data_IF_933320550701
#
_entry.id   IF_933320550701
#
_cell.length_a   1.000
_cell.length_b   1.000
_cell.length_c   1.000
_cell.angle_alpha   90.00
_cell.angle_beta   90.00
_cell.angle_gamma   90.00
#
_symmetry.space_group_name_H-M   'P 1'
#
loop_
_entity.id
_entity.type
_entity.pdbx_description
1 polymer ?
#
# COMPACT_ATOMS: atom_id res chain seq x y z
N UNK A 1 -10.97 -12.53 -0.34
CA UNK A 1 -10.58 -12.12 -1.61
C UNK A 1 -10.02 -10.68 -1.21
N UNK A 2 -8.91 -10.89 -2.11
CA UNK A 2 -7.86 -9.71 -2.19
C UNK A 2 -7.59 -8.93 -3.34
N UNK A 3 -8.22 -7.74 -4.13
CA UNK A 3 -8.05 -6.79 -4.90
C UNK A 3 -6.56 -6.82 -5.09
N UNK A 4 -6.07 -6.37 -6.71
CA UNK A 4 -5.15 -6.21 -6.69
C UNK A 4 -4.61 -4.72 -5.98
N UNK A 5 -5.28 -3.97 -5.94
CA UNK A 5 -5.84 -2.55 -5.53
C UNK A 5 -7.11 -2.11 -5.31
N UNK A 6 -7.64 -1.04 -4.59
CA UNK A 6 -8.57 -0.64 -4.09
C UNK A 6 -9.56 -1.31 -3.01
N UNK A 7 -10.78 -0.83 -2.87
CA UNK A 7 -11.59 -1.57 -1.70
C UNK A 7 -12.09 -2.12 -1.93
N UNK A 8 -12.77 -3.44 -1.81
CA UNK A 8 -13.75 -4.45 -2.52
C UNK A 8 -15.37 -3.74 -2.01
N UNK A 9 -16.36 -3.57 -3.13
CA UNK A 9 -17.31 -2.68 -2.81
C UNK A 9 -18.39 -4.27 -2.60
N UNK A 10 -19.47 -4.13 -1.89
CA UNK A 10 -20.80 -5.05 -1.74
C UNK A 10 -21.21 -5.08 -3.07
N UNK A 11 -21.74 -4.33 -3.98
CA UNK A 11 -22.00 -5.18 -4.89
C UNK A 11 -21.62 -5.54 -6.06
N UNK A 12 -20.02 -5.57 -5.89
CA UNK A 12 -18.95 -6.26 -6.56
C UNK A 12 -18.48 -8.17 -5.61
N UNK A 13 -18.98 -8.06 -4.48
CA UNK A 13 -19.10 -9.54 -4.03
C UNK A 13 -20.64 -9.84 -3.99
N UNK A 14 -21.20 -9.48 -4.29
CA UNK A 14 -22.31 -10.00 -5.01
C UNK A 14 -22.30 -10.26 -6.19
N UNK A 15 -21.88 -9.93 -7.02
CA UNK A 15 -21.77 -10.52 -8.20
C UNK A 15 -20.67 -11.67 -8.48
N UNK A 16 -19.83 -11.71 -7.66
CA UNK A 16 -18.69 -12.47 -7.34
C UNK A 16 -19.57 -13.99 -7.09
N UNK A 17 -20.17 -14.03 -6.01
CA UNK A 17 -20.70 -15.03 -5.25
C UNK A 17 -21.77 -15.28 -6.21
N UNK A 18 -23.07 -14.65 -6.94
CA UNK A 18 -23.90 -14.90 -8.08
C UNK A 18 -23.18 -15.57 -9.10
N UNK A 19 -21.87 -15.15 -9.75
CA UNK A 19 -21.50 -16.01 -10.66
C UNK A 19 -20.79 -17.68 -10.55
N UNK A 20 -20.44 -17.84 -9.13
CA UNK A 20 -20.01 -19.05 -8.33
C UNK A 20 -21.12 -20.21 -7.89
N UNK A 21 -22.01 -19.68 -7.48
CA UNK A 21 -23.02 -20.57 -7.07
C UNK A 21 -24.24 -20.46 -7.74
N UNK A 22 -24.83 -19.65 -8.84
CA UNK A 22 -26.01 -19.34 -9.41
C UNK A 22 -25.48 -20.36 -11.36
N UNK A 23 -24.37 -20.23 -11.44
CA UNK A 23 -24.34 -19.86 -12.88
C UNK A 23 -23.63 -21.05 -13.30
N UNK A 24 -23.28 -21.83 -11.57
CA UNK A 24 -22.64 -23.64 -11.98
C UNK A 24 -21.77 -23.49 -11.98
N UNK A 25 -20.60 -22.66 -11.47
CA UNK A 25 -19.02 -22.55 -11.07
C UNK A 25 -18.81 -22.99 -9.73
N UNK A 26 -19.35 -24.11 -9.07
CA UNK A 26 -19.36 -24.75 -8.28
C UNK A 26 -19.64 -26.29 -8.17
N UNK A 27 -18.79 -26.95 -7.05
CA UNK A 27 -19.27 -28.42 -7.25
C UNK A 27 -20.67 -28.47 -6.38
N UNK A 28 -20.49 -30.07 -7.29
CA UNK A 28 -22.00 -30.37 -7.11
C UNK A 28 -22.61 -30.37 -5.74
N UNK A 29 -21.58 -30.19 -4.33
CA UNK A 29 -21.45 -30.81 -2.93
C UNK A 29 -20.85 -29.52 -2.27
N UNK A 30 -20.67 -28.85 -2.82
CA UNK A 30 -19.64 -27.81 -1.95
C UNK A 30 -20.46 -26.13 -2.29
N UNK A 31 -20.73 -25.39 -0.92
CA UNK A 31 -21.16 -24.19 -0.84
C UNK A 31 -20.23 -22.99 -0.40
N UNK A 32 -20.01 -22.56 -1.46
CA UNK A 32 -18.58 -21.54 -1.87
C UNK A 32 -18.97 -20.19 -1.56
N UNK A 33 -18.46 -19.04 -0.96
CA UNK A 33 -18.94 -18.08 -0.47
C UNK A 33 -17.59 -17.13 -0.52
N UNK A 34 -17.75 -16.15 -1.90
CA UNK A 34 -16.24 -14.64 -1.39
C UNK A 34 -16.52 -13.66 -0.80
N UNK A 35 -15.99 -13.29 0.51
CA UNK A 35 -15.81 -12.66 1.51
C UNK A 35 -14.51 -11.52 1.29
N UNK A 36 -14.68 -9.98 1.56
CA UNK A 36 -13.56 -9.44 1.78
C UNK A 36 -12.74 -10.06 2.65
N UNK A 37 -11.05 -9.71 2.33
CA UNK A 37 -10.32 -9.73 3.46
C UNK A 37 -10.41 -8.90 4.54
N UNK A 38 -10.55 -9.73 5.52
CA UNK A 38 -9.62 -8.65 6.75
C UNK A 38 -9.02 -7.93 6.52
N UNK A 39 -8.91 -6.64 7.33
CA UNK A 39 -7.67 -5.76 7.14
C UNK A 39 -7.39 -5.01 8.45
N UNK A 40 -6.17 -4.49 8.73
CA UNK A 40 -5.28 -3.95 9.82
C UNK A 40 -5.24 -2.15 8.94
N UNK A 41 -5.10 -1.29 10.05
CA UNK A 41 -5.09 0.01 9.87
C UNK A 41 -4.29 0.35 10.34
N UNK A 42 -2.86 1.38 9.58
CA UNK A 42 -1.75 1.84 10.41
C UNK A 42 -1.10 3.00 9.73
N UNK A 43 -1.15 4.20 11.28
CA UNK A 43 -0.51 5.61 10.63
C UNK A 43 0.89 5.48 10.12
N UNK A 44 1.22 5.94 9.44
CA UNK A 44 2.22 6.16 8.79
C UNK A 44 2.94 7.64 8.61
N UNK A 45 3.89 8.27 9.60
CA UNK A 45 5.02 8.97 9.50
C UNK A 45 6.04 8.35 8.57
N UNK A 46 6.29 9.34 7.47
CA UNK A 46 7.71 9.15 6.54
C UNK A 46 8.71 10.52 6.93
N UNK A 47 9.76 10.44 7.04
CA UNK A 47 10.99 11.77 6.98
C UNK A 47 11.36 11.45 5.90
N UNK A 48 11.73 12.28 4.64
CA UNK A 48 12.70 12.39 3.87
C UNK A 48 13.69 13.39 3.78
N UNK A 49 15.18 12.72 3.58
CA UNK A 49 16.26 13.56 4.13
C UNK A 49 17.00 13.93 2.57
N UNK A 50 16.76 15.27 2.20
CA UNK A 50 17.54 16.02 0.77
C UNK A 50 18.90 16.77 1.22
N UNK A 51 19.81 16.26 0.48
CA UNK A 51 21.25 17.36 0.58
C UNK A 51 21.10 18.67 0.88
N UNK A 52 19.98 19.47 -0.05
CA UNK A 52 19.59 20.62 0.58
C UNK A 52 18.42 20.90 0.21
N UNK A 53 17.90 21.10 0.90
CA UNK A 53 16.34 21.46 0.83
C UNK A 53 16.15 23.18 0.49
N UNK A 54 17.22 23.84 1.02
CA UNK A 54 16.93 25.21 0.31
C UNK A 54 17.05 25.07 -1.30
N UNK A 55 17.46 24.31 -2.21
CA UNK A 55 17.90 24.28 -3.57
C UNK A 55 16.44 23.85 -4.11
N UNK A 56 15.23 23.47 -3.49
CA UNK A 56 14.30 23.40 -3.94
C UNK A 56 13.04 24.19 -4.09
N UNK A 57 12.14 24.23 -5.38
CA UNK A 57 11.11 25.18 -5.17
C UNK A 57 9.95 24.62 -3.60
N UNK A 58 9.10 25.28 -3.33
CA UNK A 58 7.97 24.42 -2.72
C UNK A 58 6.65 23.81 -3.51
N UNK A 59 6.75 23.95 -5.40
CA UNK A 59 6.41 23.13 -5.96
C UNK A 59 7.05 21.31 -5.86
N UNK A 60 8.67 21.56 -5.92
CA UNK A 60 9.42 20.48 -6.11
C UNK A 60 9.20 19.69 -4.88
N UNK A 61 9.19 20.74 -3.73
CA UNK A 61 8.85 19.87 -2.26
C UNK A 61 7.26 18.92 -2.80
N UNK A 62 6.93 19.70 -2.96
CA UNK A 62 4.96 19.25 -2.89
C UNK A 62 4.74 17.80 -4.36
N UNK A 63 5.51 18.00 -5.30
CA UNK A 63 5.71 17.28 -6.29
C UNK A 63 6.62 15.93 -5.51
N UNK A 64 7.53 16.18 -4.85
CA UNK A 64 7.89 14.79 -4.09
C UNK A 64 7.71 14.22 -3.08
N UNK A 65 7.01 14.74 -1.89
CA UNK A 65 5.81 14.17 -1.18
C UNK A 65 4.84 13.66 -2.21
N UNK A 66 4.09 13.99 -3.46
CA UNK A 66 3.27 13.17 -3.57
C UNK A 66 3.29 12.42 -4.04
N UNK A 67 4.43 12.39 -4.96
CA UNK A 67 4.97 10.99 -5.60
C UNK A 67 5.17 10.01 -5.22
N UNK A 68 6.24 10.43 -3.84
CA UNK A 68 6.13 9.03 -2.88
C UNK A 68 5.08 8.80 -2.16
N UNK A 69 4.90 10.00 -1.44
CA UNK A 69 2.86 9.29 -1.07
C UNK A 69 2.11 8.02 -2.27
N UNK A 70 2.17 8.53 -3.49
CA UNK A 70 1.87 7.59 -4.18
C UNK A 70 2.61 6.41 -4.17
N UNK A 71 3.48 6.18 -4.40
CA UNK A 71 4.21 5.10 -4.44
C UNK A 71 4.34 4.06 -2.74
N UNK A 72 4.37 4.94 -1.99
CA UNK A 72 3.64 4.35 -0.74
C UNK A 72 2.12 3.31 -0.38
N UNK A 73 1.19 4.08 -1.27
CA UNK A 73 -0.03 4.20 -1.12
C UNK A 73 -0.10 2.95 -2.33
N UNK A 74 0.95 2.75 -3.30
CA UNK A 74 0.67 1.53 -3.98
C UNK A 74 0.91 0.46 -3.47
N UNK A 75 1.94 0.11 -2.38
CA UNK A 75 2.57 -0.47 -1.59
C UNK A 75 1.35 -1.15 -0.95
N UNK A 76 0.67 -0.19 0.02
CA UNK A 76 -0.57 -0.60 0.51
C UNK A 76 -1.86 -0.59 0.20
N UNK A 77 -1.71 -0.82 -1.52
CA UNK A 77 -2.80 -1.33 -2.57
C UNK A 77 -3.84 0.17 -2.73
N UNK A 78 -3.63 0.81 -2.67
CA UNK A 78 -4.54 2.11 -2.58
C UNK A 78 -4.48 2.82 -4.00
N UNK A 79 -3.30 2.06 -4.94
CA UNK A 79 -3.56 2.72 -6.11
C UNK A 79 -2.81 1.94 -7.18
N UNK A 80 -2.49 2.17 -8.59
CA UNK A 80 -1.45 0.79 -8.98
C UNK A 80 -0.19 1.56 -10.04
N UNK A 81 0.01 2.87 -9.60
CA UNK A 81 1.13 3.95 -10.08
C UNK A 81 2.32 3.22 -10.13
N UNK A 82 2.78 2.42 -9.33
CA UNK A 82 4.01 1.75 -9.00
C UNK A 82 4.08 0.65 -9.24
N UNK A 83 5.14 -0.17 -9.47
CA UNK A 83 5.96 -1.20 -9.36
C UNK A 83 6.74 -1.60 -8.44
N UNK A 84 5.80 -1.94 -6.68
CA UNK A 84 6.27 -1.92 -5.96
C UNK A 84 5.92 -3.14 -4.78
N UNK A 85 6.37 -3.97 -3.99
CA UNK A 85 5.99 -4.98 -3.22
C UNK A 85 4.97 -4.11 -2.52
N UNK A 86 3.95 -5.43 -2.55
CA UNK A 86 2.70 -4.78 -1.81
C UNK A 86 2.42 -5.81 -0.63
N UNK A 87 1.71 -5.32 0.42
CA UNK A 87 1.17 -5.79 1.51
C UNK A 87 0.25 -7.12 0.99
N UNK A 88 0.84 -8.32 1.93
CA UNK A 88 0.10 -9.76 1.76
C UNK A 88 -0.50 -10.25 3.28
N UNK A 89 -1.57 -10.70 3.40
CA UNK A 89 -1.63 -11.83 4.33
C UNK A 89 -0.46 -12.71 4.30
N UNK A 90 -0.25 -13.36 5.80
CA UNK A 90 0.54 -13.83 5.78
C UNK A 90 1.99 -14.02 5.15
N UNK A 91 2.13 -12.70 5.50
CA UNK A 91 3.87 -12.29 4.97
C UNK A 91 4.25 -11.15 5.77
N UNK A 92 5.54 -10.82 5.92
CA UNK A 92 5.94 -9.62 6.58
C UNK A 92 6.16 -8.61 5.51
N UNK A 93 5.89 -7.37 5.88
CA UNK A 93 5.87 -6.10 5.14
C UNK A 93 7.29 -5.44 5.78
N UNK A 94 8.07 -5.63 5.01
CA UNK A 94 9.10 -4.78 5.13
C UNK A 94 9.65 -3.33 5.05
N UNK A 95 9.72 -2.52 5.76
CA UNK A 95 10.53 -0.97 5.32
C UNK A 95 11.52 -0.64 4.80
N UNK A 96 12.13 -1.64 5.35
CA UNK A 96 13.69 -1.71 4.59
C UNK A 96 13.55 -1.88 3.00
N UNK A 97 12.65 -3.20 2.87
CA UNK A 97 12.96 -3.36 1.53
C UNK A 97 12.00 -1.90 0.79
N UNK A 98 10.64 -1.67 1.28
CA UNK A 98 10.09 -0.05 1.38
C UNK A 98 11.39 1.00 1.12
N UNK A 99 11.78 1.36 2.11
CA UNK A 99 12.89 2.47 2.00
C UNK A 99 13.89 2.17 0.57
N UNK A 100 14.03 1.30 0.16
CA UNK A 100 15.13 0.50 -0.94
C UNK A 100 14.42 1.04 -2.28
N UNK A 101 13.11 0.63 -2.08
CA UNK A 101 12.34 0.89 -3.43
C UNK A 101 12.00 2.17 -3.48
N UNK A 102 11.78 2.94 -2.35
CA UNK A 102 11.78 4.35 -2.61
C UNK A 102 12.98 5.01 -2.94
N UNK A 103 14.19 5.31 -2.62
CA UNK A 103 15.60 5.17 -3.04
C UNK A 103 15.72 4.99 -4.03
N UNK A 104 15.50 3.97 -5.41
CA UNK A 104 15.70 3.67 -6.13
C UNK A 104 14.42 4.01 -7.24
N UNK A 105 13.44 4.57 -6.75
CA UNK A 105 12.26 5.37 -7.87
C UNK A 105 13.37 7.23 -7.18
N UNK A 106 13.31 7.76 -6.64
CA UNK A 106 13.64 8.80 -5.94
C UNK A 106 15.19 9.66 -5.72
N UNK A 107 16.31 9.11 -6.60
CA UNK A 107 17.42 9.47 -6.44
C UNK A 107 17.89 10.31 -5.81
N UNK A 108 16.76 11.77 -5.72
CA UNK A 108 17.02 12.56 -4.78
C UNK A 108 17.36 12.56 -2.90
N UNK A 109 16.71 12.14 -2.78
CA UNK A 109 16.68 11.38 -1.47
C UNK A 109 17.54 10.90 -0.61
N UNK A 110 18.51 11.24 0.01
CA UNK A 110 19.59 10.73 0.08
C UNK A 110 19.25 9.63 1.74
N UNK A 111 18.47 10.35 2.48
CA UNK A 111 18.15 9.23 3.70
C UNK A 111 16.48 9.29 4.05
N UNK A 112 15.50 8.38 4.98
CA UNK A 112 14.56 8.77 5.12
C UNK A 112 14.59 7.46 6.03
N UNK A 113 13.11 8.01 6.91
CA UNK A 113 12.63 7.00 8.42
C UNK A 113 11.53 7.08 8.23
N UNK A 114 11.16 5.92 8.98
CA UNK A 114 9.63 5.57 8.99
C UNK A 114 8.96 5.22 10.76
N UNK A 115 8.19 6.08 10.70
CA UNK A 115 7.94 5.54 12.13
C UNK A 115 7.33 4.71 12.84
N UNK A 116 7.10 3.25 11.25
CA UNK A 116 6.72 2.19 11.97
C UNK A 116 8.28 1.43 11.59
N UNK A 117 7.94 -0.17 12.37
CA UNK A 117 8.57 -1.31 11.83
C UNK A 117 8.22 -2.33 10.91
N UNK A 118 8.83 -3.17 10.83
CA UNK A 118 8.14 -4.42 9.72
C UNK A 118 6.73 -4.57 10.41
N UNK A 119 5.65 -4.88 9.66
CA UNK A 119 4.39 -5.52 9.61
C UNK A 119 4.49 -7.07 10.16
N UNK A 120 3.98 -7.90 10.64
CA UNK A 120 3.95 -9.11 10.72
C UNK A 120 2.25 -9.33 10.29
N UNK A 121 2.22 -9.95 9.14
CA UNK A 121 0.44 -10.21 8.74
C UNK A 121 0.11 -11.53 8.94
N UNK A 122 -1.16 -11.44 9.50
CA UNK A 122 -1.60 -12.99 9.43
C UNK A 122 -2.68 -13.29 8.16
N UNK A 123 -4.34 -13.68 8.41
CA UNK A 123 -5.11 -13.47 7.86
C UNK A 123 -5.39 -11.73 7.24
N UNK A 124 -5.20 -10.79 7.62
CA UNK A 124 -5.14 -9.03 7.58
C UNK A 124 -4.45 -8.81 6.63
N UNK A 125 -5.18 -8.08 5.94
CA UNK A 125 -4.13 -7.12 4.61
C UNK A 125 -3.42 -5.79 5.40
N UNK A 126 -2.84 -5.31 5.74
CA UNK A 126 -2.15 -4.23 6.27
C UNK A 126 -3.02 -3.03 5.58
N UNK A 127 -3.51 -1.76 5.33
CA UNK A 127 -3.86 -0.97 5.01
C UNK A 127 -3.56 0.78 5.77
N UNK A 128 -3.44 1.81 4.87
CA UNK A 128 -2.96 2.94 5.65
C UNK A 128 -4.68 3.63 6.31
N UNK A 129 -4.40 4.11 7.78
CA UNK A 129 -4.98 4.55 8.12
C UNK A 129 -4.75 6.36 7.53
N UNK A 130 -3.52 6.50 7.69
CA UNK A 130 -3.05 8.10 7.40
C UNK A 130 -1.89 7.96 7.15
N UNK A 131 -1.49 8.96 6.19
CA UNK A 131 0.23 9.00 5.76
C UNK A 131 0.37 10.52 6.08
N UNK A 132 1.40 10.45 6.16
CA UNK A 132 2.50 12.18 6.52
C UNK A 132 3.42 11.67 5.92
N UNK A 133 4.37 12.89 5.05
CA UNK A 133 5.09 12.97 4.31
C UNK A 133 5.95 14.22 5.04
N UNK A 134 6.76 14.20 5.59
CA UNK A 134 8.06 15.49 5.77
C UNK A 134 9.16 15.32 4.81
N UNK A 135 9.64 16.65 5.00
CA UNK A 135 10.95 16.81 4.05
C UNK A 135 11.44 17.53 4.73
N UNK A 136 12.93 17.21 4.86
CA UNK A 136 14.02 17.70 6.07
C UNK A 136 15.08 18.01 5.19
N UNK A 137 16.29 18.86 5.65
CA UNK A 137 17.43 18.59 5.18
C UNK A 137 18.23 17.78 6.07
N UNK A 138 19.20 16.74 5.72
CA UNK A 138 20.09 15.92 6.01
C UNK A 138 20.93 16.44 7.40
#
# INVERSE_FOLDING_TARGET
MLLDSGVISQPFIEAVNDYITHQGHHGHGDDMQCLPMPETHHELLVTLFVANLANYSQEQVTTLKTDVENLIRCAFRENREYHVKKTWPYARFSFSNLGREIHREFAEIESLTFSLGDILSDLSVPRLQSLIIEVKHV
#
